data_IF_291719774926
#
_entry.id   IF_291719774926
#
_cell.length_a   1.000
_cell.length_b   1.000
_cell.length_c   1.000
_cell.angle_alpha   90.00
_cell.angle_beta   90.00
_cell.angle_gamma   90.00
#
_symmetry.space_group_name_H-M   'P 1'
#
loop_
_entity.id
_entity.type
_entity.pdbx_description
1 polymer ?
#
# COMPACT_ATOMS: atom_id res chain seq x y z
N UNK A 1 -40.67 16.09 18.61
CA UNK A 1 -40.23 15.53 17.54
C UNK A 1 -39.37 16.13 16.37
N UNK A 2 -39.32 17.31 16.33
CA UNK A 2 -38.44 17.19 15.43
C UNK A 2 -36.66 17.97 16.13
N UNK A 3 -36.68 17.72 17.58
CA UNK A 3 -35.40 17.58 18.16
C UNK A 3 -34.78 16.30 18.39
N UNK A 4 -35.83 15.03 18.30
CA UNK A 4 -35.38 13.69 17.72
C UNK A 4 -34.59 13.54 16.76
N UNK A 5 -34.94 14.19 15.65
CA UNK A 5 -34.87 13.62 13.91
C UNK A 5 -33.33 14.61 13.94
N UNK A 6 -33.33 15.67 14.51
CA UNK A 6 -32.28 16.66 14.36
C UNK A 6 -31.10 15.83 15.11
N UNK A 7 -31.01 15.25 16.27
CA UNK A 7 -30.00 14.39 17.26
C UNK A 7 -30.07 12.81 16.30
N UNK A 8 -30.95 12.25 15.67
CA UNK A 8 -30.51 11.59 14.55
C UNK A 8 -29.83 11.50 13.13
N UNK A 9 -29.89 12.86 12.99
CA UNK A 9 -28.77 12.97 11.44
C UNK A 9 -27.98 13.67 12.32
N UNK A 10 -27.09 14.15 13.12
CA UNK A 10 -26.02 14.01 13.72
C UNK A 10 -25.21 12.97 14.42
N UNK A 11 -26.27 12.05 14.48
CA UNK A 11 -25.31 10.53 15.33
C UNK A 11 -24.76 10.03 14.17
N UNK A 12 -25.78 10.55 12.83
CA UNK A 12 -24.95 9.53 11.28
C UNK A 12 -23.60 10.24 10.95
N UNK A 13 -23.80 11.55 10.68
CA UNK A 13 -22.61 12.08 10.65
C UNK A 13 -21.58 11.46 10.61
N UNK A 14 -21.23 11.41 11.49
CA UNK A 14 -19.47 10.55 12.38
C UNK A 14 -19.05 9.58 11.71
N UNK A 15 -20.51 8.82 11.68
CA UNK A 15 -20.00 7.06 11.19
C UNK A 15 -19.85 7.42 9.55
N UNK A 16 -20.54 8.15 9.12
CA UNK A 16 -19.92 8.67 7.32
C UNK A 16 -18.85 9.16 7.40
N UNK A 17 -18.36 10.01 8.04
CA UNK A 17 -17.29 10.39 7.86
C UNK A 17 -15.96 10.03 8.26
N UNK A 18 -15.89 8.80 9.67
CA UNK A 18 -15.53 7.69 9.56
C UNK A 18 -15.15 7.10 8.33
N UNK A 19 -16.41 5.63 8.07
CA UNK A 19 -15.93 5.29 6.58
C UNK A 19 -15.16 6.18 5.08
N UNK A 20 -15.32 7.23 5.20
CA UNK A 20 -14.85 7.76 4.09
C UNK A 20 -13.37 8.42 4.76
N UNK A 21 -12.82 8.30 5.65
CA UNK A 21 -11.91 8.84 6.13
C UNK A 21 -10.56 7.48 5.97
N UNK A 22 -11.59 6.36 6.78
CA UNK A 22 -10.51 5.08 6.48
C UNK A 22 -10.14 4.38 5.15
N UNK A 23 -11.49 4.83 4.34
CA UNK A 23 -10.82 4.10 2.82
C UNK A 23 -9.76 5.50 1.98
N UNK A 24 -9.73 6.99 2.70
CA UNK A 24 -8.76 7.64 2.35
C UNK A 24 -7.83 7.36 2.53
N UNK A 25 -7.31 6.90 3.92
CA UNK A 25 -6.50 6.41 5.03
C UNK A 25 -5.63 4.92 4.37
N UNK A 26 -6.19 3.91 3.43
CA UNK A 26 -6.28 2.83 2.98
C UNK A 26 -5.52 3.18 1.24
N UNK A 27 -6.09 4.13 0.78
CA UNK A 27 -5.62 4.32 -0.70
C UNK A 27 -4.27 3.84 -1.76
N UNK A 28 -3.52 4.00 -0.47
CA UNK A 28 -1.91 4.02 -1.15
C UNK A 28 -1.84 2.06 -0.74
N UNK A 29 -2.65 1.48 0.04
CA UNK A 29 -2.45 0.44 0.52
C UNK A 29 -3.31 -0.64 -0.60
N UNK A 30 -4.07 -0.16 -1.29
CA UNK A 30 -5.22 -0.67 -2.50
C UNK A 30 -4.37 -0.41 -3.41
N UNK A 31 -3.31 0.35 -3.82
CA UNK A 31 -3.29 1.12 -5.23
C UNK A 31 -2.43 -0.08 -5.47
N UNK A 32 -0.93 -0.02 -4.35
CA UNK A 32 0.10 -1.57 -4.50
C UNK A 32 -1.07 -2.61 -4.62
N UNK A 33 -1.91 -3.11 -3.65
CA UNK A 33 -2.59 -4.56 -3.88
C UNK A 33 -3.12 -4.50 -5.33
N UNK A 34 -3.40 -3.36 -5.95
CA UNK A 34 -3.75 -3.76 -7.26
C UNK A 34 -2.66 -4.29 -8.22
N UNK A 35 -1.48 -3.66 -8.30
CA UNK A 35 0.01 -3.98 -8.67
C UNK A 35 0.36 -4.81 -8.49
N UNK A 36 0.25 -5.56 -7.49
CA UNK A 36 0.22 -6.85 -7.22
C UNK A 36 -0.34 -8.17 -7.82
N UNK A 37 -1.54 -7.79 -8.14
CA UNK A 37 -3.11 -8.25 -8.43
C UNK A 37 -2.78 -8.64 -10.13
N UNK A 38 -2.01 -7.80 -10.46
CA UNK A 38 -1.29 -8.06 -11.82
C UNK A 38 -0.54 -9.29 -12.31
N UNK A 39 -0.35 -10.04 -10.89
CA UNK A 39 0.63 -10.92 -11.04
C UNK A 39 -0.26 -12.15 -11.19
N UNK A 40 -1.88 -12.24 -10.94
CA UNK A 40 -2.71 -13.28 -10.84
C UNK A 40 -3.09 -13.60 -9.83
N UNK A 41 -2.74 -13.16 -8.30
CA UNK A 41 -3.16 -13.31 -7.25
C UNK A 41 -3.28 -12.43 -6.46
N UNK A 42 -4.46 -12.65 -5.67
CA UNK A 42 -4.73 -11.66 -4.81
C UNK A 42 -3.99 -11.36 -3.68
N UNK A 43 -3.68 -9.82 -3.15
CA UNK A 43 -2.58 -9.71 -2.29
C UNK A 43 -3.31 -8.73 -1.20
N UNK A 44 -3.00 -8.20 -0.31
CA UNK A 44 -3.50 -7.98 1.09
C UNK A 44 -2.48 -6.86 1.67
N UNK A 45 -2.34 -5.91 1.75
CA UNK A 45 -1.46 -4.34 2.03
C UNK A 45 -1.32 -4.41 3.38
N UNK A 46 -0.49 -3.99 4.51
CA UNK A 46 -0.27 -3.42 5.48
C UNK A 46 0.40 -2.20 6.01
N UNK A 47 0.35 -1.12 6.06
CA UNK A 47 1.03 -0.10 5.84
C UNK A 47 2.03 -0.05 7.48
N UNK A 48 3.30 0.33 7.72
CA UNK A 48 4.14 0.49 9.35
C UNK A 48 4.88 1.70 8.75
N UNK A 49 4.33 2.90 9.15
CA UNK A 49 5.17 4.10 9.01
C UNK A 49 5.32 4.53 10.12
N UNK A 50 7.01 5.07 9.85
CA UNK A 50 8.44 5.10 10.96
C UNK A 50 9.07 4.38 12.04
N UNK A 51 8.91 3.05 10.86
CA UNK A 51 9.44 1.96 11.81
C UNK A 51 11.00 1.92 10.68
N UNK A 52 12.16 2.57 11.90
CA UNK A 52 13.88 2.08 11.67
C UNK A 52 13.42 3.31 10.11
N UNK A 53 13.17 4.42 10.35
CA UNK A 53 13.01 5.82 9.45
C UNK A 53 12.48 5.29 8.20
N UNK A 54 12.02 4.80 8.20
CA UNK A 54 10.86 3.78 7.07
C UNK A 54 9.57 3.79 7.08
N UNK A 55 8.67 3.87 5.87
CA UNK A 55 7.58 3.71 5.71
C UNK A 55 7.65 2.49 4.86
N UNK A 56 6.72 1.62 5.56
CA UNK A 56 6.83 0.15 4.91
C UNK A 56 5.55 -0.13 4.77
N UNK A 57 5.57 -1.33 3.83
CA UNK A 57 4.12 -1.95 3.20
C UNK A 57 4.53 -3.24 2.57
N UNK A 58 4.24 -4.12 3.82
CA UNK A 58 4.13 -5.48 4.42
C UNK A 58 2.88 -5.82 3.34
N UNK A 59 3.01 -6.80 2.45
CA UNK A 59 1.99 -7.76 1.82
C UNK A 59 1.69 -9.25 1.66
N UNK A 60 0.62 -9.96 2.41
CA UNK A 60 0.41 -11.44 1.76
C UNK A 60 -0.38 -11.42 0.33
N UNK A 61 0.36 -12.45 -0.28
CA UNK A 61 0.43 -12.80 -1.55
C UNK A 61 0.23 -14.15 -1.66
N UNK A 62 -1.35 -13.80 -2.21
CA UNK A 62 -1.79 -15.35 -2.29
C UNK A 62 -3.41 -15.07 -1.51
N UNK A 63 -4.46 -16.11 -1.65
CA UNK A 63 -5.63 -16.56 -1.22
C UNK A 63 -5.77 -16.97 0.29
N UNK A 64 -5.89 -16.83 1.10
CA UNK A 64 -5.47 -17.24 2.86
C UNK A 64 -3.96 -17.34 2.96
N UNK A 65 -3.79 -16.42 2.46
CA UNK A 65 -2.37 -16.30 2.95
C UNK A 65 -2.20 -15.56 4.39
N UNK A 66 -1.63 -16.21 5.80
CA UNK A 66 -1.28 -15.47 6.54
C UNK A 66 -0.06 -14.93 6.73
N UNK A 67 1.23 -15.09 6.25
CA UNK A 67 2.10 -14.75 6.30
C UNK A 67 2.91 -13.50 5.00
N UNK A 68 3.36 -12.18 5.70
CA UNK A 68 3.84 -11.60 4.60
C UNK A 68 4.83 -12.06 3.49
N UNK A 69 4.72 -12.00 2.29
CA UNK A 69 5.82 -11.76 1.51
C UNK A 69 6.08 -11.27 0.69
N UNK A 70 5.76 -10.21 -0.08
CA UNK A 70 6.27 -9.04 -0.84
C UNK A 70 6.21 -7.82 0.49
N UNK A 71 7.69 -7.33 0.54
CA UNK A 71 8.09 -6.39 1.47
C UNK A 71 8.56 -5.17 0.72
N UNK A 72 7.46 -3.49 0.78
CA UNK A 72 8.03 -2.50 -0.11
C UNK A 72 8.63 -1.58 1.05
N UNK A 73 9.10 -0.39 0.61
CA UNK A 73 9.25 0.32 1.16
C UNK A 73 9.41 1.75 0.32
N UNK A 74 8.85 3.12 0.95
CA UNK A 74 8.63 4.44 0.38
C UNK A 74 9.54 4.75 0.01
N UNK A 75 9.87 5.32 -1.23
CA UNK A 75 11.80 5.37 -2.08
C UNK A 75 11.51 6.83 -1.69
N UNK A 76 10.32 7.29 -2.28
CA UNK A 76 10.28 8.80 -2.27
C UNK A 76 8.78 9.16 -2.72
N UNK A 77 8.48 10.06 -3.45
CA UNK A 77 7.33 10.86 -3.87
C UNK A 77 7.58 11.29 -5.64
N UNK A 78 6.45 10.66 -6.26
CA UNK A 78 6.08 11.13 -7.64
C UNK A 78 5.60 12.35 -7.89
N UNK A 79 5.66 13.03 -9.52
CA UNK A 79 5.07 14.39 -9.75
C UNK A 79 3.49 14.20 -9.04
N UNK A 80 2.86 13.16 -9.03
CA UNK A 80 1.62 13.49 -8.74
C UNK A 80 0.87 13.35 -7.26
N UNK A 81 2.09 13.72 -6.39
CA UNK A 81 2.21 13.20 -5.25
C UNK A 81 2.20 11.86 -5.01
N UNK A 82 1.64 11.34 -5.16
CA UNK A 82 1.98 10.02 -5.01
C UNK A 82 2.84 8.88 -4.64
N UNK A 83 3.16 8.02 -3.37
CA UNK A 83 4.77 7.26 -2.70
C UNK A 83 4.87 6.72 -3.90
N UNK A 84 6.34 6.78 -3.86
CA UNK A 84 6.79 5.49 -4.90
C UNK A 84 7.50 4.74 -4.10
N UNK A 85 7.21 3.07 -3.80
CA UNK A 85 7.30 2.17 -3.45
C UNK A 85 8.30 1.07 -4.29
N UNK A 86 9.44 0.58 -3.63
CA UNK A 86 10.32 -0.09 -3.48
C UNK A 86 10.71 -1.47 -3.25
N UNK A 87 10.77 -2.39 -3.79
CA UNK A 87 11.15 -3.51 -3.32
C UNK A 87 12.21 -3.68 -2.58
N UNK A 88 11.99 -4.57 -1.50
CA UNK A 88 13.08 -4.58 -0.41
C UNK A 88 13.45 -6.03 -0.30
N UNK A 89 12.76 -7.06 -0.65
CA UNK A 89 13.25 -8.37 -0.56
C UNK A 89 12.46 -9.32 -1.90
N UNK A 90 13.22 -10.44 -1.90
CA UNK A 90 13.06 -11.24 -3.47
C UNK A 90 11.74 -11.53 -4.21
N UNK A 91 10.80 -11.62 -3.30
CA UNK A 91 9.24 -11.89 -3.12
C UNK A 91 8.77 -10.60 -4.03
N UNK A 92 8.84 -9.49 -3.50
CA UNK A 92 8.36 -8.00 -4.13
C UNK A 92 9.49 -7.65 -5.33
N UNK A 93 10.56 -7.84 -5.53
CA UNK A 93 11.32 -7.99 -6.99
C UNK A 93 10.69 -8.52 -7.98
N UNK A 94 10.73 -9.71 -7.54
CA UNK A 94 9.88 -10.80 -8.56
C UNK A 94 8.59 -10.04 -9.35
N UNK A 95 7.89 -9.81 -7.96
CA UNK A 95 6.39 -9.40 -8.51
C UNK A 95 6.79 -7.55 -9.77
N UNK A 96 7.74 -6.86 -9.27
CA UNK A 96 8.10 -5.58 -9.91
C UNK A 96 8.38 -6.42 -11.20
N UNK A 97 9.45 -7.26 -11.21
CA UNK A 97 10.00 -7.49 -12.59
C UNK A 97 8.79 -8.81 -13.63
N UNK A 98 7.98 -9.01 -12.98
CA UNK A 98 6.77 -9.29 -13.78
C UNK A 98 5.61 -8.11 -14.39
N UNK A 99 5.44 -7.29 -13.33
CA UNK A 99 4.70 -6.03 -13.67
C UNK A 99 5.10 -5.14 -14.12
N UNK A 100 6.59 -4.87 -14.62
CA UNK A 100 6.97 -3.65 -15.27
C UNK A 100 6.59 -3.79 -16.62
N UNK A 101 7.30 -5.17 -17.46
CA UNK A 101 7.18 -5.53 -18.54
C UNK A 101 5.40 -5.68 -19.51
N UNK A 102 4.74 -5.99 -17.91
CA UNK A 102 3.19 -6.49 -18.34
C UNK A 102 1.85 -5.31 -18.49
N UNK A 103 2.37 -3.83 -18.11
CA UNK A 103 2.14 -2.82 -17.63
C UNK A 103 2.04 -1.47 -18.72
N UNK A 104 1.58 -0.75 -19.25
CA UNK A 104 2.09 0.92 -19.58
C UNK A 104 2.77 1.11 -18.92
N UNK A 105 3.09 2.83 -19.52
CA UNK A 105 3.76 3.69 -18.51
C UNK A 105 2.44 4.40 -18.15
N UNK A 106 1.20 4.53 -18.82
CA UNK A 106 0.04 5.42 -18.75
C UNK A 106 -0.71 4.83 -17.51
N UNK A 107 -0.64 3.62 -17.65
CA UNK A 107 -1.64 1.94 -17.02
C UNK A 107 -1.15 2.65 -15.33
N UNK A 108 0.27 2.32 -15.37
CA UNK A 108 1.11 2.22 -13.86
C UNK A 108 1.55 3.89 -13.13
N UNK A 109 0.94 5.11 -14.15
CA UNK A 109 0.66 6.18 -12.85
C UNK A 109 -0.80 6.21 -12.73
N UNK A 110 -1.59 5.61 -13.17
CA UNK A 110 -3.02 5.70 -12.47
C UNK A 110 -3.39 4.35 -10.79
N UNK A 111 -2.19 3.39 -10.95
CA UNK A 111 -1.81 2.39 -9.71
C UNK A 111 -0.69 3.66 -8.92
N UNK A 112 -0.67 2.51 -8.22
CA UNK A 112 0.68 2.49 -7.04
C UNK A 112 2.32 2.62 -8.28
N UNK A 113 3.06 3.53 -8.03
CA UNK A 113 4.28 3.98 -8.23
C UNK A 113 5.19 2.74 -7.67
N UNK A 114 5.35 2.03 -8.69
CA UNK A 114 6.89 0.55 -8.24
C UNK A 114 8.47 1.25 -8.77
N UNK A 115 9.50 1.44 -7.95
CA UNK A 115 10.65 1.36 -8.54
C UNK A 115 11.79 0.72 -8.17
N UNK A 116 12.56 0.28 -8.66
CA UNK A 116 14.02 -0.53 -8.20
C UNK A 116 14.45 0.08 -7.81
N UNK A 117 14.85 0.21 -6.69
CA UNK A 117 16.24 1.30 -5.51
C UNK A 117 17.37 0.18 -5.25
N UNK A 118 18.28 0.51 -4.89
CA UNK A 118 19.65 -0.40 -4.42
C UNK A 118 19.66 0.47 -2.99
N UNK A 119 20.76 -0.72 -1.83
CA UNK A 119 20.93 -0.21 -0.65
C UNK A 119 21.83 1.43 -0.51
N UNK A 120 22.70 1.64 -2.40
CA UNK A 120 23.19 2.94 -1.90
C UNK A 120 22.52 4.08 -2.51
N UNK A 121 20.91 3.78 -2.85
CA UNK A 121 20.10 4.52 -2.81
C UNK A 121 19.12 5.07 -1.72
N UNK A 122 19.50 3.98 -0.23
CA UNK A 122 18.98 4.60 0.80
C UNK A 122 18.08 3.00 1.28
N UNK A 123 18.30 2.47 0.10
CA UNK A 123 17.10 0.99 0.70
C UNK A 123 17.47 0.19 1.44
N UNK A 124 16.72 -0.48 2.59
CA UNK A 124 16.92 -1.84 3.71
C UNK A 124 17.79 -2.52 3.21
N UNK A 125 18.63 -3.09 3.88
CA UNK A 125 18.92 -4.43 3.60
C UNK A 125 18.34 -5.27 4.44
N UNK A 126 17.80 -5.71 5.11
CA UNK A 126 17.00 -6.08 6.33
C UNK A 126 15.08 -5.65 6.28
N UNK A 127 14.70 -6.64 6.18
CA UNK A 127 13.53 -6.43 7.14
C UNK A 127 13.28 -6.40 8.35
N UNK A 128 12.37 -6.05 8.90
CA UNK A 128 11.98 -6.17 10.44
C UNK A 128 11.02 -6.77 10.54
N UNK A 129 11.02 -8.15 10.54
CA UNK A 129 9.59 -8.94 10.50
C UNK A 129 8.96 -8.81 11.57
N UNK A 130 9.84 -8.96 12.88
CA UNK A 130 9.49 -9.06 14.06
C UNK A 130 8.17 -7.76 14.52
N UNK A 131 8.52 -6.76 13.76
CA UNK A 131 8.16 -5.44 14.00
C UNK A 131 7.26 -5.22 12.80
N UNK A 132 6.88 -5.68 11.99
CA UNK A 132 5.52 -5.35 10.67
C UNK A 132 4.56 -6.25 11.26
N UNK A 133 3.71 -5.35 10.76
CA UNK A 133 2.28 -5.73 11.52
C UNK A 133 0.84 -5.57 10.37
#
# INVERSE_FOLDING_TARGET
MKKSTKIYLLAMIPVIGWAAWSDFTRHDERELELVIEETGKPATCTRTEQLEGQDWMACRWGEGESDYGPVWVKAGVAEDEKPIWAPVNGTATQILDRYLPAVSPERQAKLAHVERRTPEDGLPRFVPWDQLD
#
